data_IF_013990602466
#
_entry.id   IF_013990602466
#
_cell.length_a   1.000
_cell.length_b   1.000
_cell.length_c   1.000
_cell.angle_alpha   90.00
_cell.angle_beta   90.00
_cell.angle_gamma   90.00
#
_symmetry.space_group_name_H-M   'P 1'
#
loop_
_entity.id
_entity.type
_entity.pdbx_description
1 polymer ?
#
# COMPACT_ATOMS: atom_id res chain seq x y z
N UNK A 1 18.26 75.82 -38.74
CA UNK A 1 17.87 76.94 -37.96
C UNK A 1 16.08 76.73 -38.84
N UNK A 2 15.13 75.87 -37.71
CA UNK A 2 13.93 75.66 -37.69
C UNK A 2 13.44 74.76 -38.72
N UNK A 3 13.14 73.41 -38.24
CA UNK A 3 11.59 72.94 -37.75
C UNK A 3 10.72 72.66 -38.61
N UNK A 4 10.63 71.86 -39.07
CA UNK A 4 8.82 71.27 -38.88
C UNK A 4 8.46 70.95 -40.77
N UNK A 5 7.82 69.04 -40.60
CA UNK A 5 6.92 68.96 -41.54
C UNK A 5 6.85 68.53 -42.88
N UNK A 6 6.91 67.33 -42.94
CA UNK A 6 5.55 65.84 -43.14
C UNK A 6 4.56 66.90 -44.48
N UNK A 7 4.67 65.58 -45.07
CA UNK A 7 3.23 65.48 -46.00
C UNK A 7 4.01 64.64 -47.75
N UNK A 8 3.25 63.21 -47.70
CA UNK A 8 2.65 62.97 -48.49
C UNK A 8 3.71 62.15 -49.83
N UNK A 9 4.00 61.24 -50.27
CA UNK A 9 3.83 60.56 -51.07
C UNK A 9 4.27 58.82 -51.00
N UNK A 10 3.44 57.67 -51.68
CA UNK A 10 2.45 58.03 -52.34
C UNK A 10 2.07 56.57 -52.63
N UNK A 11 0.76 56.47 -53.06
CA UNK A 11 0.35 54.56 -53.98
C UNK A 11 0.96 53.90 -53.65
N UNK A 12 -0.17 52.56 -52.58
CA UNK A 12 -1.39 51.70 -53.41
C UNK A 12 -0.64 50.71 -54.18
N UNK A 13 -0.63 49.76 -53.78
CA UNK A 13 -1.75 48.27 -54.57
C UNK A 13 -1.19 46.87 -53.78
N UNK A 14 -2.76 46.92 -53.42
CA UNK A 14 -3.47 45.38 -53.21
C UNK A 14 -2.93 44.19 -53.63
N UNK A 15 -2.46 43.25 -52.75
CA UNK A 15 -2.82 42.26 -52.44
C UNK A 15 -3.35 41.83 -51.39
N UNK A 16 -4.52 41.34 -51.23
CA UNK A 16 -5.52 40.52 -50.13
C UNK A 16 -4.90 39.67 -49.79
N UNK A 17 -4.49 38.82 -48.50
CA UNK A 17 -4.10 37.92 -48.10
C UNK A 17 -5.24 37.70 -46.60
N UNK A 18 -5.48 37.28 -46.46
CA UNK A 18 -7.18 36.78 -45.24
C UNK A 18 -6.48 36.85 -44.20
N UNK A 19 -5.70 37.74 -43.16
CA UNK A 19 -5.50 37.16 -41.65
C UNK A 19 -6.67 36.61 -41.28
N UNK A 20 -6.54 35.78 -40.17
CA UNK A 20 -7.69 35.82 -39.47
C UNK A 20 -7.19 36.74 -38.48
N UNK A 21 -8.83 37.64 -38.15
CA UNK A 21 -8.72 38.13 -36.47
C UNK A 21 -8.65 37.00 -35.77
N UNK A 22 -8.19 37.57 -34.42
CA UNK A 22 -7.89 36.95 -33.06
C UNK A 22 -6.53 36.66 -32.94
N UNK A 23 -5.80 37.62 -32.76
CA UNK A 23 -4.24 37.45 -31.57
C UNK A 23 -4.73 38.37 -31.18
N UNK A 24 -5.19 38.41 -29.73
CA UNK A 24 -5.11 39.10 -28.49
C UNK A 24 -3.67 38.94 -28.18
N UNK A 25 -3.80 39.97 -27.66
CA UNK A 25 -1.99 40.05 -26.68
C UNK A 25 -2.40 39.17 -25.48
N UNK A 26 -0.92 37.57 -25.63
CA UNK A 26 -1.31 36.63 -24.66
C UNK A 26 -0.87 37.40 -23.08
N UNK A 27 -1.28 37.81 -22.03
CA UNK A 27 -1.74 38.18 -20.77
C UNK A 27 -0.05 37.88 -20.15
N UNK A 28 0.56 38.70 -19.74
CA UNK A 28 1.64 38.26 -19.32
C UNK A 28 1.11 37.53 -17.77
N UNK A 29 1.28 36.77 -17.73
CA UNK A 29 0.79 35.76 -16.25
C UNK A 29 1.70 36.57 -15.30
N UNK A 30 0.99 36.86 -14.06
CA UNK A 30 1.64 37.19 -13.08
C UNK A 30 2.28 35.95 -12.32
N UNK A 31 3.55 36.04 -11.69
CA UNK A 31 3.82 35.35 -11.31
C UNK A 31 3.12 34.81 -9.72
N UNK A 32 2.24 34.08 -9.61
CA UNK A 32 1.29 34.02 -7.85
C UNK A 32 2.06 33.45 -7.02
N UNK A 33 2.21 33.92 -5.45
CA UNK A 33 3.06 34.21 -4.70
C UNK A 33 3.00 32.49 -4.18
N UNK A 34 3.77 31.65 -4.07
CA UNK A 34 4.09 30.37 -3.22
C UNK A 34 3.61 30.43 -2.13
N UNK A 35 2.23 29.48 -2.21
CA UNK A 35 1.75 29.45 -0.61
C UNK A 35 2.15 28.54 0.07
N UNK A 36 2.19 28.97 1.56
CA UNK A 36 3.19 28.47 2.51
C UNK A 36 2.48 27.10 2.79
N UNK A 37 3.14 25.99 3.67
CA UNK A 37 2.32 24.86 4.56
C UNK A 37 1.17 25.71 5.04
N UNK A 38 0.58 24.47 4.76
CA UNK A 38 -0.56 24.62 6.14
C UNK A 38 -0.29 25.26 7.21
N UNK A 39 -1.20 25.81 8.36
CA UNK A 39 -0.68 26.06 9.48
C UNK A 39 -1.08 25.26 10.84
N UNK A 40 0.01 24.92 11.68
CA UNK A 40 0.14 23.69 12.54
C UNK A 40 -1.16 23.59 13.25
N UNK A 41 -2.04 23.87 13.37
CA UNK A 41 -3.45 24.13 13.86
C UNK A 41 -4.22 22.93 13.32
N UNK A 42 -3.85 22.66 11.77
CA UNK A 42 -5.03 21.46 11.70
C UNK A 42 -4.37 20.62 11.16
N UNK A 43 -2.80 19.71 11.49
CA UNK A 43 -2.88 18.27 11.08
C UNK A 43 -2.25 18.20 13.10
N UNK A 44 -2.34 17.19 13.32
CA UNK A 44 -1.33 16.43 14.44
C UNK A 44 0.23 17.00 14.57
N UNK A 45 0.85 18.28 15.17
CA UNK A 45 1.99 18.31 15.15
C UNK A 45 3.10 17.77 14.72
N UNK A 46 3.09 16.02 15.15
CA UNK A 46 3.98 15.37 14.90
C UNK A 46 4.19 15.06 13.11
N UNK A 47 2.85 15.09 12.80
CA UNK A 47 2.79 15.20 10.99
C UNK A 47 3.93 16.00 10.21
N UNK A 48 3.56 17.32 10.58
CA UNK A 48 3.73 18.81 10.55
C UNK A 48 5.55 18.75 10.57
N UNK A 49 5.99 18.23 11.75
CA UNK A 49 7.35 17.99 12.11
C UNK A 49 8.03 17.28 11.22
N UNK A 50 7.47 16.11 10.91
CA UNK A 50 7.58 15.03 9.99
C UNK A 50 8.24 15.15 8.40
N UNK A 51 7.03 16.47 7.96
CA UNK A 51 7.17 17.24 6.70
C UNK A 51 7.99 17.65 6.77
N UNK A 52 8.70 18.82 8.13
CA UNK A 52 9.38 19.77 7.56
C UNK A 52 10.88 19.18 7.90
N UNK A 53 11.02 18.04 8.52
CA UNK A 53 12.36 17.15 8.79
C UNK A 53 12.62 16.78 7.18
N UNK A 54 11.79 15.85 6.73
CA UNK A 54 11.67 15.69 4.79
C UNK A 54 11.99 16.77 4.41
N UNK A 55 11.50 17.85 4.70
CA UNK A 55 12.00 18.97 3.65
C UNK A 55 12.85 18.96 3.71
N UNK A 56 13.76 19.09 4.34
CA UNK A 56 15.44 19.03 4.64
C UNK A 56 16.21 18.33 3.45
N UNK A 57 15.87 16.75 3.99
CA UNK A 57 16.24 15.70 3.13
C UNK A 57 16.03 15.68 1.73
N UNK A 58 14.25 16.28 1.30
CA UNK A 58 14.11 15.92 -0.02
C UNK A 58 13.79 17.56 -0.24
N UNK A 59 14.43 18.91 -0.48
CA UNK A 59 14.03 19.90 -0.77
C UNK A 59 13.25 19.95 -1.88
N UNK A 60 12.94 19.09 -2.81
CA UNK A 60 11.03 18.86 -3.37
C UNK A 60 9.63 19.18 -2.82
N UNK A 61 10.33 18.34 -1.43
CA UNK A 61 9.15 18.62 -0.93
C UNK A 61 8.80 19.90 -0.03
N UNK A 62 9.40 20.62 -0.42
CA UNK A 62 9.23 22.42 0.11
C UNK A 62 8.42 22.89 -1.13
N UNK A 63 8.05 22.53 -2.45
CA UNK A 63 7.39 23.01 -3.32
C UNK A 63 5.98 22.41 -3.73
N UNK A 64 5.20 21.68 -2.66
CA UNK A 64 4.33 21.09 -2.76
C UNK A 64 3.31 21.96 -2.57
N UNK A 65 1.90 22.05 -3.18
CA UNK A 65 0.61 22.75 -3.14
C UNK A 65 -0.46 22.56 -2.17
N UNK A 66 -0.48 21.21 -1.63
CA UNK A 66 -1.13 20.63 -0.72
C UNK A 66 -0.73 19.66 -0.39
N UNK A 67 -1.29 19.63 1.09
CA UNK A 67 -1.11 18.05 1.73
C UNK A 67 -2.79 17.31 1.93
N UNK A 68 -2.66 16.62 1.87
CA UNK A 68 -4.05 15.66 1.87
C UNK A 68 -3.91 14.68 2.36
N UNK A 69 -4.34 14.20 3.85
CA UNK A 69 -4.48 13.40 4.79
C UNK A 69 -6.22 12.11 4.73
N UNK A 70 -5.38 11.14 4.14
CA UNK A 70 -6.49 10.29 3.51
C UNK A 70 -7.02 9.35 4.37
N UNK A 71 -5.80 8.16 5.42
CA UNK A 71 -6.96 7.59 6.14
C UNK A 71 -5.87 7.75 7.43
N UNK A 72 -6.54 7.18 8.57
CA UNK A 72 -6.13 7.18 9.92
C UNK A 72 -6.79 5.39 10.18
N UNK A 73 -5.60 4.61 10.38
CA UNK A 73 -6.11 2.83 10.49
C UNK A 73 -5.21 3.09 11.55
N UNK A 74 -5.32 2.43 12.78
CA UNK A 74 -4.74 2.14 14.35
C UNK A 74 -3.02 3.03 14.09
N UNK A 75 -3.10 4.45 14.41
CA UNK A 75 -2.27 5.18 14.65
C UNK A 75 -1.32 5.27 13.65
N UNK A 76 -1.64 4.76 12.48
CA UNK A 76 -0.72 5.21 11.33
C UNK A 76 -1.88 6.66 10.37
N UNK A 77 -0.79 7.18 9.61
CA UNK A 77 -1.63 8.12 9.08
C UNK A 77 -0.76 8.54 7.70
N UNK A 78 -1.42 8.12 6.26
CA UNK A 78 -1.15 8.35 5.29
C UNK A 78 -1.21 9.78 4.91
N UNK A 79 0.06 10.75 4.39
CA UNK A 79 -0.47 11.91 3.72
C UNK A 79 0.36 11.84 2.36
N UNK A 80 -0.84 12.49 1.40
CA UNK A 80 -0.36 12.85 -0.16
C UNK A 80 -0.05 14.17 0.02
N UNK A 81 1.59 14.40 -0.68
CA UNK A 81 1.82 15.83 -0.61
C UNK A 81 2.03 15.80 -2.55
N UNK A 82 1.00 16.94 -2.52
CA UNK A 82 0.69 16.80 -3.75
C UNK A 82 1.23 18.24 -4.67
N UNK A 83 1.75 18.35 -5.96
CA UNK A 83 2.13 19.37 -6.63
C UNK A 83 1.75 19.68 -7.79
N UNK A 84 1.48 20.60 -7.93
CA UNK A 84 0.55 20.75 -9.53
C UNK A 84 1.35 21.10 -10.65
N UNK A 85 1.46 20.49 -11.95
CA UNK A 85 2.38 20.76 -12.85
C UNK A 85 1.60 22.08 -13.78
N UNK A 86 2.14 23.23 -13.90
CA UNK A 86 1.50 24.04 -14.90
C UNK A 86 1.44 23.50 -16.42
N UNK A 87 1.76 22.90 -16.97
CA UNK A 87 2.13 22.58 -18.21
C UNK A 87 1.40 20.97 -18.55
N UNK A 88 0.58 20.40 -17.46
CA UNK A 88 -0.35 18.88 -17.92
C UNK A 88 -1.30 19.48 -18.61
N UNK A 89 -0.87 18.87 -20.01
CA UNK A 89 -2.45 18.65 -21.12
C UNK A 89 -2.10 17.63 -21.94
N UNK A 90 -2.49 16.70 -22.62
CA UNK A 90 -3.82 15.71 -21.68
C UNK A 90 -3.89 14.78 -21.99
N UNK A 91 -5.37 14.11 -21.62
CA UNK A 91 -6.06 12.75 -22.47
C UNK A 91 -5.53 11.70 -22.97
N UNK A 92 -5.70 10.69 -22.07
CA UNK A 92 -5.77 8.86 -23.06
C UNK A 92 -7.25 8.58 -23.34
N UNK A 93 -7.37 7.62 -24.39
CA UNK A 93 -8.85 8.07 -25.07
C UNK A 93 -10.07 6.80 -24.21
N UNK A 94 -9.54 6.60 -22.85
CA UNK A 94 -10.39 6.34 -21.92
C UNK A 94 -10.72 7.52 -20.84
N UNK A 95 -10.35 8.17 -20.79
CA UNK A 95 -10.58 9.53 -20.07
C UNK A 95 -10.49 9.97 -18.36
N UNK A 96 -9.40 9.16 -18.30
CA UNK A 96 -8.88 9.32 -17.20
C UNK A 96 -7.33 10.03 -17.05
N UNK A 97 -7.83 11.48 -16.31
CA UNK A 97 -7.03 12.05 -16.14
C UNK A 97 -5.80 12.18 -15.47
N UNK A 98 -4.34 11.59 -15.05
CA UNK A 98 -3.67 11.74 -14.00
C UNK A 98 -3.16 13.05 -13.66
N UNK A 99 -3.65 13.75 -13.02
CA UNK A 99 -3.09 15.34 -12.86
C UNK A 99 -1.94 16.02 -12.17
N UNK A 100 -1.34 14.70 -11.81
CA UNK A 100 -0.21 14.49 -10.59
C UNK A 100 1.18 13.90 -10.84
N UNK A 101 2.08 14.73 -11.22
CA UNK A 101 3.38 14.30 -11.95
C UNK A 101 4.21 14.20 -10.73
N UNK A 102 4.21 15.03 -9.49
CA UNK A 102 4.70 14.88 -8.49
C UNK A 102 3.91 14.81 -7.17
N UNK A 103 3.71 13.35 -7.04
CA UNK A 103 2.90 12.92 -5.19
C UNK A 103 3.95 12.01 -4.41
N UNK A 104 4.37 12.28 -3.65
CA UNK A 104 4.58 11.96 -2.33
C UNK A 104 3.53 11.66 -1.63
N UNK A 105 3.92 10.30 -1.06
CA UNK A 105 3.08 9.31 -0.44
C UNK A 105 4.02 9.55 0.80
N UNK A 106 3.31 9.84 1.45
CA UNK A 106 3.85 9.44 3.35
C UNK A 106 3.13 8.61 4.45
N UNK A 107 4.02 7.51 5.01
CA UNK A 107 2.79 6.84 5.62
C UNK A 107 4.13 7.05 7.32
N UNK A 108 3.15 7.38 8.45
CA UNK A 108 3.84 7.93 9.40
C UNK A 108 3.38 7.43 10.78
N UNK A 109 4.09 6.74 11.48
CA UNK A 109 3.52 6.25 13.14
C UNK A 109 2.92 7.70 13.34
N UNK A 110 1.77 7.50 14.08
CA UNK A 110 1.67 8.92 14.82
C UNK A 110 1.86 8.83 16.16
N UNK A 111 1.91 7.77 17.02
CA UNK A 111 2.49 7.99 18.28
C UNK A 111 4.37 8.27 18.40
N UNK A 112 4.63 7.97 17.41
CA UNK A 112 6.24 7.76 17.53
C UNK A 112 6.29 9.42 16.73
N UNK A 113 5.60 9.94 15.60
CA UNK A 113 6.03 10.56 14.29
C UNK A 113 7.32 10.38 13.68
N UNK A 114 7.71 8.80 13.68
CA UNK A 114 8.31 8.16 12.72
C UNK A 114 7.92 8.28 11.23
N UNK A 115 8.46 8.47 10.41
CA UNK A 115 8.16 7.83 8.76
C UNK A 115 8.50 6.25 8.73
N UNK A 116 7.55 5.60 8.46
CA UNK A 116 7.50 4.34 8.05
C UNK A 116 7.65 4.24 6.79
N UNK A 117 7.07 5.25 5.69
CA UNK A 117 7.05 4.77 4.23
C UNK A 117 7.41 6.01 3.18
N UNK A 118 7.94 6.35 1.96
CA UNK A 118 7.94 7.52 1.55
C UNK A 118 8.01 6.72 0.51
N UNK A 119 6.99 7.19 -0.73
CA UNK A 119 6.97 6.79 -2.34
C UNK A 119 6.77 7.84 -3.11
N UNK A 120 7.42 8.11 -4.09
CA UNK A 120 7.99 9.17 -4.56
C UNK A 120 7.19 8.54 -6.22
N UNK A 121 6.16 9.14 -6.90
CA UNK A 121 5.61 8.74 -7.79
C UNK A 121 6.16 10.28 -9.08
N UNK A 122 6.04 9.05 -9.87
CA UNK A 122 5.96 9.93 -11.26
C UNK A 122 7.41 10.67 -11.68
N UNK A 123 8.72 9.88 -10.90
CA UNK A 123 9.76 9.91 -10.97
C UNK A 123 9.82 9.35 -12.79
N UNK A 124 10.86 9.16 -13.44
CA UNK A 124 10.83 8.13 -14.74
C UNK A 124 12.81 7.39 -14.61
N UNK A 125 13.17 6.79 -14.85
CA UNK A 125 14.59 5.72 -15.01
C UNK A 125 15.54 6.97 -15.97
N UNK A 126 16.57 7.39 -16.03
CA UNK A 126 17.21 8.43 -16.24
C UNK A 126 18.09 7.26 -17.63
N UNK A 127 18.44 7.96 -18.40
CA UNK A 127 19.24 7.67 -19.94
C UNK A 127 20.96 7.19 -19.03
N UNK A 128 21.24 8.31 -17.88
CA UNK A 128 22.53 8.21 -17.51
C UNK A 128 22.45 6.96 -16.27
N UNK A 129 23.60 6.23 -15.98
CA UNK A 129 23.55 5.06 -15.41
C UNK A 129 24.63 5.50 -14.61
N UNK A 130 24.59 5.48 -13.13
CA UNK A 130 25.72 5.85 -12.19
C UNK A 130 26.32 4.46 -11.60
N UNK A 131 27.58 3.81 -11.05
CA UNK A 131 28.15 2.64 -10.48
C UNK A 131 27.22 2.01 -9.14
N UNK A 132 26.88 1.37 -9.16
CA UNK A 132 26.18 0.73 -8.08
C UNK A 132 27.04 1.05 -6.89
N UNK A 133 28.13 1.10 -6.44
CA UNK A 133 28.89 1.24 -5.48
C UNK A 133 28.09 2.61 -5.38
N UNK A 134 27.98 3.69 -6.11
CA UNK A 134 27.59 5.27 -6.23
C UNK A 134 26.24 5.35 -5.57
N UNK A 135 25.14 4.75 -6.12
CA UNK A 135 23.87 4.24 -5.56
C UNK A 135 23.91 3.90 -3.78
N UNK A 136 24.86 2.96 -3.46
CA UNK A 136 24.99 2.50 -2.22
C UNK A 136 25.67 3.87 -1.36
N UNK A 137 26.23 4.26 -1.61
CA UNK A 137 26.87 5.50 -1.21
C UNK A 137 25.60 6.45 -0.46
N UNK A 138 24.90 6.79 -1.96
CA UNK A 138 23.75 8.06 -1.76
C UNK A 138 22.73 6.94 -1.43
N UNK A 139 22.32 5.97 -1.18
CA UNK A 139 21.43 5.41 0.31
C UNK A 139 21.61 5.18 1.58
N UNK A 140 22.96 5.38 2.12
CA UNK A 140 23.74 5.37 3.08
C UNK A 140 23.57 6.95 3.67
N UNK A 141 23.76 8.18 2.77
CA UNK A 141 23.72 9.72 3.00
C UNK A 141 21.83 9.74 3.16
N UNK A 142 21.15 8.90 2.28
CA UNK A 142 19.62 9.11 2.88
C UNK A 142 19.32 8.49 3.70
N UNK A 143 19.77 7.44 4.52
CA UNK A 143 19.42 6.68 5.45
C UNK A 143 19.83 7.25 6.58
N UNK A 144 20.54 7.73 6.43
CA UNK A 144 21.65 8.93 7.47
C UNK A 144 20.43 10.30 7.36
N UNK A 145 20.22 11.05 6.62
CA UNK A 145 19.24 12.07 7.02
C UNK A 145 17.69 11.58 7.07
N UNK A 146 16.93 10.70 7.14
CA UNK A 146 15.76 9.97 7.81
C UNK A 146 15.62 9.45 8.90
N UNK A 147 16.99 8.69 9.55
CA UNK A 147 17.20 8.27 10.65
C UNK A 147 18.22 9.00 11.91
N UNK A 148 18.72 10.07 11.49
CA UNK A 148 20.02 10.58 12.08
C UNK A 148 20.81 9.40 12.85
N UNK A 149 21.19 10.02 14.07
CA UNK A 149 21.80 9.01 14.48
C UNK A 149 21.83 7.57 15.29
N UNK A 150 20.28 6.91 14.39
CA UNK A 150 20.04 5.33 14.46
C UNK A 150 20.53 4.67 13.16
N UNK A 151 20.49 5.50 12.27
CA UNK A 151 21.56 5.07 11.04
C UNK A 151 22.77 4.52 11.29
N UNK A 152 23.55 4.52 12.22
CA UNK A 152 24.73 3.84 12.48
C UNK A 152 24.54 2.53 13.36
N UNK A 153 23.32 2.06 13.39
CA UNK A 153 22.86 0.81 13.87
C UNK A 153 22.62 -0.41 12.99
N UNK A 154 22.73 0.14 11.61
CA UNK A 154 22.08 -0.07 10.45
C UNK A 154 23.27 -0.55 9.29
N UNK A 155 23.36 -1.94 9.13
CA UNK A 155 24.36 -2.72 8.12
C UNK A 155 23.40 -2.85 6.52
N UNK A 156 24.22 -2.65 5.94
CA UNK A 156 23.58 -3.22 4.86
C UNK A 156 23.98 -5.06 4.19
N UNK A 157 22.64 -5.29 3.80
CA UNK A 157 22.55 -6.72 4.08
C UNK A 157 22.48 -7.00 2.46
N UNK A 158 21.86 -6.54 1.62
CA UNK A 158 21.96 -6.72 -0.08
C UNK A 158 21.71 -5.23 -0.65
N UNK A 159 21.81 -6.03 -1.68
CA UNK A 159 21.47 -4.54 -3.16
C UNK A 159 20.91 -5.35 -4.13
N UNK A 160 19.82 -4.95 -4.46
CA UNK A 160 18.98 -5.57 -5.71
C UNK A 160 18.63 -4.66 -6.89
N UNK A 161 19.62 -5.40 -7.96
CA UNK A 161 19.39 -4.43 -9.37
C UNK A 161 17.96 -4.63 -9.83
N UNK A 162 17.33 -4.07 -9.98
CA UNK A 162 15.88 -4.23 -10.76
C UNK A 162 16.00 -3.91 -11.80
N UNK A 163 16.66 -4.52 -13.12
CA UNK A 163 16.80 -4.66 -14.53
C UNK A 163 15.49 -4.79 -15.40
N UNK A 164 15.69 -3.96 -16.80
CA UNK A 164 14.94 -4.15 -17.88
C UNK A 164 15.66 -4.71 -18.69
N UNK A 165 15.34 -5.21 -19.43
CA UNK A 165 15.43 -5.58 -21.31
C UNK A 165 14.70 -4.85 -22.55
N UNK A 166 15.56 -3.94 -23.06
CA UNK A 166 15.22 -3.00 -23.77
C UNK A 166 16.83 -3.13 -25.43
N UNK A 167 16.09 -3.65 -26.30
CA UNK A 167 16.70 -3.57 -27.84
C UNK A 167 17.81 -5.02 -27.35
N UNK A 168 17.43 -5.50 -26.87
CA UNK A 168 18.38 -6.78 -25.96
C UNK A 168 19.53 -6.43 -25.49
N UNK A 169 19.54 -5.41 -24.89
CA UNK A 169 20.30 -4.73 -23.80
C UNK A 169 19.56 -4.92 -22.59
N UNK A 170 20.54 -5.36 -21.22
CA UNK A 170 20.23 -5.31 -19.85
C UNK A 170 19.86 -3.69 -19.58
N UNK A 171 19.20 -2.88 -18.68
CA UNK A 171 19.26 -2.15 -18.47
C UNK A 171 19.02 -1.82 -17.27
N UNK A 172 19.44 -1.10 -15.91
CA UNK A 172 19.23 -1.20 -14.84
C UNK A 172 17.97 0.12 -14.44
N UNK A 173 17.02 -0.10 -13.81
CA UNK A 173 15.59 0.95 -13.53
C UNK A 173 16.04 1.45 -12.66
N UNK A 174 16.54 0.91 -11.60
CA UNK A 174 16.65 1.07 -10.18
C UNK A 174 17.37 -0.07 -9.36
N UNK A 175 17.83 0.49 -8.13
CA UNK A 175 18.78 -0.61 -7.18
C UNK A 175 17.84 -0.48 -5.70
N UNK A 176 17.58 -1.59 -5.19
CA UNK A 176 16.82 -1.55 -3.97
C UNK A 176 17.85 -2.04 -2.72
N UNK A 177 18.29 -1.07 -1.76
CA UNK A 177 19.21 -1.06 -0.77
C UNK A 177 18.95 -1.80 0.62
N UNK A 178 18.89 -2.94 0.61
CA UNK A 178 18.10 -3.36 1.89
C UNK A 178 19.49 -3.29 3.33
N UNK A 179 19.12 -2.96 4.77
CA UNK A 179 19.37 -2.50 5.82
C UNK A 179 18.64 -3.48 6.64
N UNK A 180 19.94 -3.89 7.70
CA UNK A 180 19.27 -4.55 8.87
C UNK A 180 20.14 -3.87 10.15
N UNK A 181 18.99 -3.55 11.53
CA UNK A 181 19.45 -3.26 12.73
C UNK A 181 18.43 -4.14 13.63
N UNK A 182 19.44 -4.15 14.87
CA UNK A 182 18.83 -5.07 15.39
C UNK A 182 17.74 -4.14 16.66
N UNK A 183 16.81 -5.33 17.03
CA UNK A 183 15.78 -4.20 17.58
C UNK A 183 16.15 -4.53 19.13
N UNK A 184 16.42 -3.11 20.09
CA UNK A 184 16.68 -3.17 21.66
C UNK A 184 15.63 -4.00 22.51
N UNK A 185 16.54 -5.34 23.51
CA UNK A 185 16.18 -6.15 23.74
C UNK A 185 15.05 -7.26 23.03
N UNK A 186 15.02 -7.38 21.82
CA UNK A 186 14.13 -8.51 21.36
C UNK A 186 14.81 -9.16 20.24
N UNK A 187 15.50 -10.05 20.85
CA UNK A 187 16.29 -10.65 19.57
C UNK A 187 16.24 -11.49 18.43
N UNK A 188 14.24 -11.74 18.79
CA UNK A 188 13.48 -12.72 17.64
C UNK A 188 12.67 -11.50 16.77
N UNK A 189 12.99 -10.11 16.95
CA UNK A 189 12.98 -9.11 15.56
C UNK A 189 14.47 -8.50 15.57
N UNK A 190 13.77 -7.59 14.41
CA UNK A 190 15.27 -7.18 13.59
C UNK A 190 14.27 -5.63 13.03
N UNK A 191 15.06 -4.77 12.99
CA UNK A 191 14.41 -3.85 12.18
C UNK A 191 15.02 -3.73 10.66
N UNK A 192 14.33 -3.60 9.53
CA UNK A 192 14.50 -3.54 7.97
C UNK A 192 14.23 -1.85 7.46
N UNK A 193 15.26 -2.04 6.44
CA UNK A 193 14.81 -0.45 5.89
C UNK A 193 15.36 -0.88 4.49
N UNK A 194 14.64 -0.44 3.85
CA UNK A 194 14.56 -0.83 2.40
C UNK A 194 14.67 0.95 1.40
N UNK A 195 15.49 0.86 1.17
CA UNK A 195 15.73 2.10 0.15
C UNK A 195 15.93 1.98 -1.39
N UNK A 196 15.05 2.59 -2.01
CA UNK A 196 14.97 2.60 -3.67
C UNK A 196 15.50 3.38 -4.32
N UNK A 197 16.65 3.72 -5.13
CA UNK A 197 17.42 4.57 -5.71
C UNK A 197 16.94 4.35 -7.54
N UNK A 198 16.49 5.19 -7.95
CA UNK A 198 16.60 5.17 -9.86
C UNK A 198 18.10 4.92 -10.07
N UNK A 199 18.69 4.64 -10.92
CA UNK A 199 19.43 4.39 -11.69
C UNK A 199 20.33 5.41 -12.47
N UNK A 200 20.14 6.64 -11.57
CA UNK A 200 20.79 7.84 -11.36
C UNK A 200 21.45 8.29 -10.23
N UNK A 201 20.85 7.43 -9.03
CA UNK A 201 20.81 7.93 -7.88
C UNK A 201 19.69 8.53 -7.36
N UNK A 202 18.76 8.75 -7.57
CA UNK A 202 17.61 10.03 -7.57
C UNK A 202 16.54 8.76 -6.50
N UNK A 203 16.01 9.42 -5.46
CA UNK A 203 15.13 8.76 -4.40
C UNK A 203 14.05 8.58 -5.11
N UNK A 204 13.82 7.00 -5.24
CA UNK A 204 12.47 6.89 -5.26
C UNK A 204 11.59 6.18 -4.40
N UNK A 205 11.55 5.29 -3.28
CA UNK A 205 10.61 4.67 -2.50
C UNK A 205 12.08 4.69 -1.16
N UNK A 206 11.08 4.45 -0.05
CA UNK A 206 11.78 4.01 1.62
C UNK A 206 10.74 3.45 2.08
N UNK A 207 11.08 2.11 2.62
CA UNK A 207 10.32 1.90 3.32
C UNK A 207 11.11 1.20 4.70
N UNK A 208 10.03 1.29 5.76
CA UNK A 208 10.69 0.72 7.05
C UNK A 208 10.01 -0.15 7.91
N UNK A 209 10.50 -1.41 8.38
CA UNK A 209 9.78 -2.63 9.41
C UNK A 209 10.37 -3.37 10.24
N UNK A 210 9.97 -3.50 11.35
CA UNK A 210 9.97 -4.38 12.13
C UNK A 210 9.50 -5.83 11.84
N UNK A 211 10.14 -6.91 11.91
CA UNK A 211 10.37 -7.98 11.11
C UNK A 211 10.85 -9.24 11.97
N UNK A 212 10.41 -10.15 12.19
CA UNK A 212 11.09 -11.51 12.94
C UNK A 212 12.08 -11.60 12.19
N UNK A 213 13.62 -12.13 12.29
CA UNK A 213 14.27 -12.43 12.44
C UNK A 213 14.61 -13.40 11.05
N UNK A 214 13.79 -14.48 11.05
CA UNK A 214 13.63 -15.00 10.11
C UNK A 214 13.47 -14.13 8.39
N UNK A 215 13.12 -13.32 8.82
CA UNK A 215 13.18 -12.67 7.65
C UNK A 215 14.54 -12.39 7.40
N UNK A 216 15.58 -12.72 7.32
CA UNK A 216 17.11 -12.18 7.17
C UNK A 216 17.40 -13.23 5.86
N UNK A 217 16.53 -14.10 5.73
CA UNK A 217 16.76 -14.97 4.49
C UNK A 217 16.12 -14.08 3.16
N UNK A 218 15.25 -13.36 3.72
CA UNK A 218 14.75 -12.79 2.31
C UNK A 218 15.11 -11.13 1.78
N UNK A 219 15.86 -10.61 3.34
CA UNK A 219 16.44 -9.49 3.21
C UNK A 219 17.57 -9.57 2.75
N UNK A 220 18.45 -10.72 3.33
CA UNK A 220 20.23 -10.85 2.78
C UNK A 220 19.98 -11.51 1.59
N UNK A 221 19.29 -12.31 0.97
CA UNK A 221 19.50 -12.66 -0.12
C UNK A 221 19.48 -12.07 -1.55
N UNK A 222 20.27 -12.55 -2.70
CA UNK A 222 19.93 -12.25 -3.87
C UNK A 222 18.32 -12.32 -4.76
N UNK A 223 18.09 -11.12 -5.18
CA UNK A 223 16.89 -10.69 -6.18
C UNK A 223 15.98 -12.29 -6.23
N UNK A 224 16.74 -13.18 -7.25
CA UNK A 224 16.21 -14.56 -8.00
C UNK A 224 16.25 -15.57 -7.03
N UNK A 225 16.81 -15.47 -5.57
CA UNK A 225 17.31 -16.59 -4.79
C UNK A 225 16.53 -16.20 -3.78
N UNK A 226 15.75 -14.87 -3.51
CA UNK A 226 14.51 -14.82 -2.32
C UNK A 226 13.76 -15.43 -2.15
N UNK A 227 13.60 -16.45 -1.08
CA UNK A 227 12.46 -17.28 -0.48
C UNK A 227 11.71 -16.64 0.57
N UNK A 228 11.15 -15.73 0.78
CA UNK A 228 10.16 -15.54 1.66
C UNK A 228 9.97 -16.17 2.82
N UNK A 229 10.34 -15.84 3.77
CA UNK A 229 9.84 -16.51 5.41
C UNK A 229 8.20 -16.81 4.72
N UNK A 230 7.88 -17.75 3.40
CA UNK A 230 6.55 -18.50 3.68
C UNK A 230 7.15 -19.21 5.07
N UNK A 231 6.04 -19.72 6.11
CA UNK A 231 6.56 -20.68 7.26
C UNK A 231 6.99 -20.08 8.09
N UNK A 232 6.54 -18.82 8.47
CA UNK A 232 6.76 -18.66 10.34
C UNK A 232 5.81 -17.94 10.71
N UNK A 233 4.69 -19.19 10.88
CA UNK A 233 3.29 -18.25 11.54
C UNK A 233 3.66 -18.37 12.66
N UNK A 234 3.07 -17.39 13.72
CA UNK A 234 3.79 -17.12 15.06
C UNK A 234 3.12 -18.51 15.91
N UNK A 235 3.85 -18.62 16.91
CA UNK A 235 3.18 -19.97 17.84
C UNK A 235 1.60 -20.07 17.79
N UNK A 236 1.03 -18.50 18.19
CA UNK A 236 -0.11 -18.62 18.33
C UNK A 236 -0.85 -18.49 16.52
N UNK A 237 -0.74 -18.06 15.67
CA UNK A 237 -1.38 -18.39 14.75
C UNK A 237 -1.35 -20.03 14.15
N UNK A 238 -0.45 -20.48 14.28
CA UNK A 238 -0.29 -21.41 14.08
C UNK A 238 -1.09 -22.58 15.13
N UNK A 239 -1.13 -22.04 16.61
CA UNK A 239 -2.26 -22.76 17.23
C UNK A 239 -3.71 -22.80 16.96
N UNK A 240 -4.13 -21.16 16.07
CA UNK A 240 -5.59 -21.11 15.55
C UNK A 240 -5.72 -21.68 14.44
N UNK A 241 -4.58 -21.70 13.89
CA UNK A 241 -4.88 -22.62 12.22
C UNK A 241 -5.31 -24.23 12.78
N UNK A 242 -4.94 -24.93 13.62
CA UNK A 242 -4.59 -25.76 13.99
C UNK A 242 -6.10 -26.38 15.14
N UNK A 243 -6.57 -25.38 15.44
CA UNK A 243 -7.77 -24.57 16.17
C UNK A 243 -9.06 -24.93 14.89
N UNK A 244 -8.64 -23.99 13.73
CA UNK A 244 -9.66 -24.39 12.82
C UNK A 244 -9.50 -25.46 12.05
N UNK A 245 -8.64 -26.16 11.42
CA UNK A 245 -8.35 -27.45 11.51
C UNK A 245 -9.31 -28.01 12.41
N UNK A 246 -9.62 -28.23 13.16
CA UNK A 246 -10.18 -29.04 14.05
C UNK A 246 -12.14 -28.94 13.91
N UNK A 247 -12.15 -27.51 14.02
CA UNK A 247 -13.82 -26.84 13.51
C UNK A 247 -13.71 -26.96 12.54
N UNK A 248 -12.91 -27.22 11.69
CA UNK A 248 -13.54 -27.50 9.90
C UNK A 248 -12.75 -28.53 9.55
N UNK A 249 -12.82 -29.69 9.67
CA UNK A 249 -12.63 -31.30 9.29
C UNK A 249 -12.02 -30.97 7.75
N UNK A 250 -12.28 -30.52 6.54
CA UNK A 250 -12.30 -29.88 5.20
C UNK A 250 -10.90 -29.38 5.33
N UNK A 251 -10.55 -28.51 5.77
CA UNK A 251 -9.57 -27.70 5.78
C UNK A 251 -7.84 -28.66 5.62
N UNK A 252 -8.15 -29.88 6.22
CA UNK A 252 -6.97 -30.67 6.87
C UNK A 252 -6.49 -31.31 5.54
N UNK A 253 -7.24 -31.31 4.21
CA UNK A 253 -7.40 -31.81 2.93
C UNK A 253 -6.55 -30.66 1.79
N UNK A 254 -6.55 -29.28 2.69
CA UNK A 254 -5.89 -28.22 2.15
C UNK A 254 -4.76 -27.94 2.25
N UNK A 255 -3.48 -27.86 1.60
CA UNK A 255 -2.20 -27.70 2.52
C UNK A 255 -2.03 -26.34 1.74
N UNK A 256 -0.96 -25.55 3.31
CA UNK A 256 -0.58 -24.38 3.30
C UNK A 256 -0.20 -24.08 2.20
N UNK A 257 -0.51 -23.16 0.54
CA UNK A 257 0.27 -22.50 -0.40
C UNK A 257 0.72 -21.40 0.54
N UNK A 258 0.65 -20.71 0.80
CA UNK A 258 1.47 -19.40 1.12
C UNK A 258 0.89 -18.81 2.35
N UNK A 259 1.94 -18.35 2.67
CA UNK A 259 1.96 -17.19 3.96
C UNK A 259 2.53 -15.83 3.64
N UNK A 260 1.80 -14.81 4.25
CA UNK A 260 2.08 -13.74 4.02
C UNK A 260 1.89 -12.95 5.28
N UNK A 261 2.83 -12.35 6.20
CA UNK A 261 3.01 -11.60 7.13
C UNK A 261 2.69 -9.96 6.83
N UNK A 262 1.85 -9.50 7.28
CA UNK A 262 1.23 -7.94 7.24
C UNK A 262 2.09 -6.67 7.53
N UNK A 263 2.25 -6.30 7.19
CA UNK A 263 2.99 -4.59 7.83
C UNK A 263 2.14 -4.31 9.39
N UNK A 264 0.69 -4.67 9.11
CA UNK A 264 0.15 -4.48 10.59
C UNK A 264 0.20 -5.31 11.33
N UNK A 265 1.55 -6.12 11.78
CA UNK A 265 1.58 -7.84 12.74
C UNK A 265 0.48 -8.54 12.14
N UNK A 266 -0.26 -8.27 11.23
CA UNK A 266 -1.03 -9.98 10.70
C UNK A 266 -0.02 -10.94 9.88
N UNK A 267 -1.19 -12.15 10.10
CA UNK A 267 -0.80 -13.12 9.00
C UNK A 267 -1.53 -13.43 8.62
N UNK A 268 -1.72 -13.62 6.87
CA UNK A 268 -2.74 -14.12 5.85
C UNK A 268 -1.90 -16.05 5.29
N UNK A 269 -2.79 -16.33 5.67
CA UNK A 269 -2.44 -18.34 5.12
C UNK A 269 -3.80 -18.30 3.73
N UNK A 270 -3.04 -18.84 2.87
CA UNK A 270 -3.81 -19.52 1.83
C UNK A 270 -3.66 -21.20 1.97
N UNK A 271 -4.44 -21.72 1.93
CA UNK A 271 -4.62 -22.87 1.95
C UNK A 271 -5.50 -23.15 0.38
N UNK A 272 -4.48 -24.09 -0.47
CA UNK A 272 -4.96 -24.63 -1.60
C UNK A 272 -4.98 -25.80 -1.71
N UNK A 273 -5.60 -26.75 -2.25
CA UNK A 273 -5.76 -28.16 -2.88
C UNK A 273 -4.80 -28.77 -3.60
N UNK A 274 -4.46 -27.74 -4.85
CA UNK A 274 -4.09 -28.51 -6.27
C UNK A 274 -3.34 -26.43 -6.46
N UNK A 275 -1.80 -26.49 -6.68
CA UNK A 275 -1.87 -25.35 -6.89
C UNK A 275 -1.88 -24.79 -8.79
N UNK A 276 -2.60 -25.33 -9.47
CA UNK A 276 -2.62 -25.16 -10.79
C UNK A 276 -4.22 -24.65 -10.72
N UNK A 277 -5.30 -25.28 -9.45
CA UNK A 277 -6.39 -24.55 -9.57
C UNK A 277 -6.28 -24.40 -8.38
N UNK A 278 -7.12 -22.80 -8.00
CA UNK A 278 -7.08 -22.13 -6.66
C UNK A 278 -8.28 -22.35 -5.80
N UNK A 279 -9.50 -22.67 -7.19
CA UNK A 279 -10.68 -23.65 -6.13
C UNK A 279 -10.71 -25.29 -5.95
N UNK A 280 -11.35 -25.54 -4.71
CA UNK A 280 -11.75 -24.25 -3.56
C UNK A 280 -10.21 -24.08 -3.07
N UNK A 281 -10.13 -22.87 -2.50
CA UNK A 281 -9.14 -22.32 -1.97
C UNK A 281 -9.89 -21.71 -0.79
N UNK A 282 -8.69 -21.89 0.61
CA UNK A 282 -9.10 -21.05 2.01
C UNK A 282 -8.35 -19.66 2.08
N UNK A 283 -8.76 -18.52 2.64
CA UNK A 283 -8.21 -17.52 2.73
C UNK A 283 -8.29 -16.82 4.68
N UNK A 284 -7.60 -16.92 5.08
CA UNK A 284 -7.06 -16.61 6.72
C UNK A 284 -6.47 -15.19 7.01
N UNK A 285 -6.89 -14.99 7.71
CA UNK A 285 -6.41 -13.50 8.00
C UNK A 285 -6.28 -14.13 9.83
N UNK A 286 -4.89 -13.67 10.04
CA UNK A 286 -4.70 -13.13 11.91
C UNK A 286 -4.37 -12.00 12.20
N UNK A 287 -4.55 -11.61 13.83
CA UNK A 287 -3.57 -10.34 14.30
C UNK A 287 -2.01 -10.88 14.78
N UNK A 288 -1.78 -10.06 15.59
CA UNK A 288 -0.54 -10.75 15.95
C UNK A 288 -0.35 -11.61 17.54
N UNK A 289 -1.42 -11.51 17.96
CA UNK A 289 -1.86 -12.28 18.64
C UNK A 289 -2.56 -14.17 18.40
N UNK A 290 -2.82 -14.19 17.15
CA UNK A 290 -2.78 -15.08 16.27
C UNK A 290 -4.43 -15.45 16.25
N UNK A 291 -5.35 -14.08 17.05
CA UNK A 291 -6.63 -14.47 16.95
C UNK A 291 -7.50 -14.14 15.30
N UNK A 292 -8.35 -14.71 15.46
CA UNK A 292 -9.02 -15.11 13.59
C UNK A 292 -9.35 -13.25 13.31
N UNK A 293 -9.20 -12.83 12.30
CA UNK A 293 -9.85 -11.35 11.77
C UNK A 293 -10.93 -11.69 10.81
N UNK A 294 -9.70 -12.53 9.76
CA UNK A 294 -10.97 -12.97 8.55
C UNK A 294 -10.80 -14.47 8.13
N UNK A 295 -11.80 -14.79 7.77
CA UNK A 295 -11.43 -16.37 7.08
C UNK A 295 -12.67 -16.26 5.66
N UNK A 296 -12.57 -16.87 4.87
CA UNK A 296 -13.26 -17.47 3.54
C UNK A 296 -13.00 -18.87 3.15
N UNK A 297 -13.46 -19.39 2.67
CA UNK A 297 -13.67 -20.58 2.07
C UNK A 297 -14.19 -20.14 0.60
N UNK A 298 -13.30 -20.28 -0.71
CA UNK A 298 -13.93 -19.78 -1.83
C UNK A 298 -13.99 -20.72 -2.63
N UNK A 299 -15.18 -21.92 -2.63
CA UNK A 299 -15.47 -22.77 -3.79
C UNK A 299 -16.67 -22.56 -4.41
N UNK A 300 -17.05 -22.40 -5.68
CA UNK A 300 -17.74 -21.96 -6.51
C UNK A 300 -19.02 -23.36 -6.41
N UNK A 301 -19.13 -23.87 -5.78
CA UNK A 301 -19.63 -24.94 -5.59
C UNK A 301 -20.80 -24.63 -4.25
N UNK A 302 -20.72 -23.54 -3.30
CA UNK A 302 -20.86 -23.54 -2.61
C UNK A 302 -21.41 -21.49 -2.97
N UNK A 303 -22.36 -21.78 -3.77
CA UNK A 303 -23.02 -20.08 -4.31
C UNK A 303 -24.53 -19.92 -3.99
N UNK A 304 -24.66 -20.52 -2.52
CA UNK A 304 -26.05 -19.99 -2.29
C UNK A 304 -26.30 -20.22 -0.77
N UNK A 305 -26.93 -19.10 -0.10
CA UNK A 305 -27.02 -18.66 1.09
C UNK A 305 -27.75 -19.76 1.92
N UNK A 306 -27.89 -20.05 3.30
CA UNK A 306 -28.49 -20.66 3.84
C UNK A 306 -29.71 -20.12 4.15
N UNK A 307 -30.97 -20.70 4.73
CA UNK A 307 -31.99 -20.24 5.58
C UNK A 307 -32.04 -19.35 6.37
N UNK A 308 -32.19 -18.60 6.61
CA UNK A 308 -32.01 -17.83 8.14
C UNK A 308 -32.11 -18.76 9.34
N UNK A 309 -33.09 -19.31 9.90
CA UNK A 309 -32.79 -19.76 10.75
C UNK A 309 -32.22 -20.89 10.98
N UNK A 310 -31.59 -21.32 9.96
CA UNK A 310 -30.97 -22.78 9.74
C UNK A 310 -29.10 -22.25 9.60
N UNK A 311 -29.46 -20.79 9.46
CA UNK A 311 -27.91 -19.85 9.25
C UNK A 311 -27.70 -19.33 10.73
N UNK A 312 -28.84 -18.94 11.51
CA UNK A 312 -28.51 -18.66 13.05
C UNK A 312 -28.11 -19.24 14.02
N UNK A 313 -28.43 -20.55 13.85
CA UNK A 313 -28.63 -21.84 14.72
C UNK A 313 -26.99 -22.24 14.33
N UNK A 314 -27.02 -22.36 13.17
CA UNK A 314 -25.01 -23.20 12.38
C UNK A 314 -24.07 -21.90 12.55
N UNK A 315 -24.60 -20.57 12.74
CA UNK A 315 -23.65 -19.36 13.35
C UNK A 315 -23.39 -19.22 14.97
N UNK A 316 -24.45 -19.76 15.27
CA UNK A 316 -24.47 -19.51 17.20
C UNK A 316 -23.46 -21.15 17.51
N UNK A 317 -23.76 -22.20 16.86
CA UNK A 317 -23.12 -23.73 17.54
C UNK A 317 -21.65 -23.05 17.21
N UNK A 318 -21.08 -22.50 15.58
CA UNK A 318 -19.82 -22.60 15.20
C UNK A 318 -19.48 -21.50 16.26
N UNK A 319 -20.23 -20.19 16.85
CA UNK A 319 -19.52 -19.06 17.65
C UNK A 319 -19.45 -19.59 18.86
N UNK A 320 -20.29 -20.44 19.18
CA UNK A 320 -19.81 -20.97 21.17
C UNK A 320 -18.64 -22.02 20.63
N UNK A 321 -18.64 -22.87 19.49
CA UNK A 321 -17.40 -23.95 19.79
C UNK A 321 -15.92 -23.35 19.41
N UNK A 322 -15.79 -22.15 18.62
CA UNK A 322 -14.88 -21.38 18.73
C UNK A 322 -13.96 -20.22 19.49
N UNK A 323 -15.44 -19.47 20.15
CA UNK A 323 -15.08 -18.75 21.60
C UNK A 323 -14.95 -19.17 22.85
N UNK A 324 -15.79 -20.40 23.33
CA UNK A 324 -16.19 -21.47 24.21
C UNK A 324 -16.44 -20.23 25.15
N UNK A 325 -16.13 -20.19 26.39
CA UNK A 325 -17.06 -19.83 27.66
C UNK A 325 -17.47 -18.10 26.67
N UNK A 326 -16.35 -17.57 26.30
CA UNK A 326 -16.65 -15.84 26.06
C UNK A 326 -17.33 -15.77 24.94
N UNK A 327 -18.54 -16.72 24.31
CA UNK A 327 -19.43 -16.60 23.47
C UNK A 327 -20.39 -15.77 23.97
N UNK A 328 -20.31 -16.20 25.31
CA UNK A 328 -21.94 -15.52 26.24
C UNK A 328 -21.98 -14.22 26.46
N UNK A 329 -20.63 -13.73 25.99
CA UNK A 329 -20.85 -12.17 26.03
C UNK A 329 -21.55 -11.21 24.76
N UNK A 330 -21.66 -12.52 23.89
CA UNK A 330 -22.23 -12.16 22.37
C UNK A 330 -23.70 -12.06 22.10
N UNK A 331 -24.21 -11.26 20.95
CA UNK A 331 -25.78 -10.96 21.10
C UNK A 331 -26.22 -11.29 19.78
N UNK A 332 -27.19 -12.09 19.11
CA UNK A 332 -27.87 -11.94 17.39
C UNK A 332 -27.88 -10.33 17.30
N UNK A 333 -27.48 -9.69 16.22
CA UNK A 333 -27.76 -8.62 15.99
C UNK A 333 -28.06 -8.67 14.37
N UNK A 334 -28.12 -9.65 13.47
CA UNK A 334 -29.10 -9.61 12.40
C UNK A 334 -28.49 -10.83 11.32
N UNK A 335 -29.46 -10.50 10.14
CA UNK A 335 -29.03 -12.07 9.22
C UNK A 335 -29.28 -10.96 7.71
N UNK A 336 -28.33 -10.98 7.15
CA UNK A 336 -28.07 -10.54 6.12
C UNK A 336 -27.68 -11.18 4.55
N UNK A 337 -27.56 -11.38 3.39
CA UNK A 337 -26.63 -12.19 2.36
C UNK A 337 -25.54 -11.05 2.48
N UNK A 338 -24.43 -11.87 1.87
CA UNK A 338 -22.99 -10.92 2.10
C UNK A 338 -22.75 -11.83 0.57
N UNK A 339 -21.96 -11.01 -0.60
CA UNK A 339 -22.14 -11.75 -1.85
C UNK A 339 -20.47 -11.48 -2.10
N UNK A 340 -19.27 -12.15 -2.43
CA UNK A 340 -17.97 -12.43 -2.49
C UNK A 340 -18.24 -12.63 -4.81
N UNK A 341 -17.41 -11.60 -4.99
CA UNK A 341 -16.78 -11.94 -6.58
C UNK A 341 -15.13 -12.34 -6.44
N UNK A 342 -15.06 -13.38 -7.41
CA UNK A 342 -13.79 -13.67 -7.58
C UNK A 342 -13.88 -13.95 -8.92
N UNK A 343 -12.44 -13.44 -9.13
CA UNK A 343 -11.76 -13.73 -10.65
C UNK A 343 -11.28 -14.61 -10.74
N UNK A 344 -11.59 -15.80 -11.36
CA UNK A 344 -11.22 -16.80 -12.67
C UNK A 344 -10.63 -16.92 -13.52
N UNK A 345 -9.74 -17.90 -14.15
CA UNK A 345 -9.16 -17.72 -15.17
C UNK A 345 -10.62 -18.61 -16.52
N UNK A 346 -11.84 -18.91 -16.13
CA UNK A 346 -12.87 -19.25 -16.68
C UNK A 346 -13.75 -17.80 -16.48
N UNK A 347 -13.56 -16.59 -16.00
CA UNK A 347 -14.66 -15.69 -15.75
C UNK A 347 -14.80 -15.53 -14.79
N UNK A 348 -15.52 -14.07 -14.00
CA UNK A 348 -15.83 -13.80 -12.50
C UNK A 348 -16.76 -14.83 -12.20
N UNK A 349 -16.79 -14.80 -10.75
CA UNK A 349 -17.84 -16.53 -10.22
C UNK A 349 -18.23 -15.18 -8.80
N UNK A 350 -19.43 -15.88 -8.40
CA UNK A 350 -20.10 -14.79 -7.10
C UNK A 350 -20.74 -16.45 -6.47
N UNK A 351 -19.97 -15.70 -5.31
CA UNK A 351 -20.68 -16.99 -3.88
C UNK A 351 -21.52 -15.90 -2.76
N UNK A 352 -22.83 -16.25 -2.80
CA UNK A 352 -23.52 -15.37 -1.83
C UNK A 352 -23.92 -16.33 -0.50
N UNK A 353 -23.71 -15.69 0.33
CA UNK A 353 -24.09 -16.81 2.17
C UNK A 353 -25.03 -16.01 2.64
N UNK A 354 -25.17 -16.46 3.91
CA UNK A 354 -26.30 -16.05 4.73
C UNK A 354 -25.15 -15.60 5.81
N UNK A 355 -25.23 -14.22 5.69
CA UNK A 355 -24.16 -13.37 6.78
C UNK A 355 -25.06 -13.49 8.34
N UNK A 356 -24.54 -13.95 9.47
CA UNK A 356 -25.21 -13.56 10.50
C UNK A 356 -24.18 -13.00 11.69
N UNK A 357 -24.59 -11.76 12.31
CA UNK A 357 -24.10 -10.91 13.00
C UNK A 357 -24.33 -10.80 14.31
N UNK A 358 -23.15 -10.85 15.36
CA UNK A 358 -22.65 -11.69 16.81
C UNK A 358 -22.23 -10.27 17.41
N UNK A 359 -22.95 -9.03 18.17
CA UNK A 359 -22.16 -8.28 18.78
C UNK A 359 -22.20 -8.53 20.64
N UNK A 360 -20.36 -8.11 20.75
CA UNK A 360 -20.52 -8.45 21.96
C UNK A 360 -21.11 -6.47 23.07
N UNK A 361 -22.13 -7.13 24.10
CA UNK A 361 -22.20 -5.95 24.41
C UNK A 361 -21.24 -4.68 25.07
N UNK A 362 -20.11 -5.67 26.06
CA UNK A 362 -19.27 -5.01 26.63
C UNK A 362 -17.97 -4.65 25.82
N UNK A 363 -18.04 -4.66 24.70
CA UNK A 363 -16.93 -4.45 24.22
C UNK A 363 -17.38 -3.75 22.30
N UNK A 364 -18.36 -3.61 22.38
CA UNK A 364 -19.14 -3.18 21.17
C UNK A 364 -18.56 -4.03 19.99
N UNK A 365 -17.63 -5.38 19.99
CA UNK A 365 -17.05 -6.01 19.03
C UNK A 365 -18.07 -7.04 18.37
N UNK A 366 -18.27 -6.66 16.84
CA UNK A 366 -18.81 -7.34 16.01
C UNK A 366 -18.36 -8.70 15.51
N UNK A 367 -18.88 -9.92 15.51
CA UNK A 367 -18.39 -10.98 14.33
C UNK A 367 -19.59 -11.24 13.85
N UNK A 368 -19.08 -11.10 12.06
CA UNK A 368 -20.17 -11.99 11.10
C UNK A 368 -19.54 -13.29 10.78
N UNK A 369 -20.54 -14.25 10.78
CA UNK A 369 -20.45 -15.56 10.28
C UNK A 369 -21.16 -15.81 8.95
N UNK A 370 -20.89 -16.41 7.96
CA UNK A 370 -20.76 -16.49 6.40
C UNK A 370 -21.39 -18.17 6.36
N UNK A 371 -22.56 -18.30 6.47
CA UNK A 371 -23.28 -19.62 5.42
C UNK A 371 -23.89 -20.17 4.39
N UNK A 372 -23.23 -21.47 4.41
CA UNK A 372 -23.51 -21.37 2.58
C UNK A 372 -24.75 -22.48 2.75
N UNK A 373 -25.75 -22.77 2.06
CA UNK A 373 -27.00 -23.66 1.96
C UNK A 373 -26.96 -25.00 2.40
N UNK A 374 -25.64 -25.77 2.37
CA UNK A 374 -25.17 -26.52 2.89
C UNK A 374 -25.25 -26.81 4.50
N UNK A 375 -25.18 -25.82 5.02
CA UNK A 375 -25.18 -25.09 6.75
C UNK A 375 -23.90 -25.24 7.38
N UNK A 376 -22.70 -25.34 6.38
CA UNK A 376 -21.61 -24.97 6.64
C UNK A 376 -21.15 -23.86 6.61
N UNK A 377 -20.10 -23.58 7.54
CA UNK A 377 -19.85 -22.35 7.92
C UNK A 377 -18.53 -22.12 6.87
N UNK A 378 -18.83 -21.05 6.27
CA UNK A 378 -17.80 -20.63 4.77
C UNK A 378 -16.82 -19.01 5.33
N UNK A 379 -17.25 -18.48 6.35
CA UNK A 379 -16.52 -17.56 6.86
C UNK A 379 -16.72 -17.02 7.69
N UNK A 380 -15.72 -15.96 8.61
CA UNK A 380 -15.46 -15.11 9.58
C UNK A 380 -15.17 -13.74 9.22
N UNK A 381 -15.82 -13.30 9.87
CA UNK A 381 -15.51 -11.43 9.63
C UNK A 381 -15.52 -10.35 10.75
N UNK A 382 -14.52 -10.29 11.48
CA UNK A 382 -14.34 -9.74 12.63
C UNK A 382 -14.09 -7.95 12.99
N UNK A 383 -14.55 -7.29 13.31
CA UNK A 383 -15.15 -5.72 12.94
C UNK A 383 -13.36 -5.36 14.07
#
# INVERSE_FOLDING_TARGET
MKMNKLVSALLAVSLLAISPAWAEPQPKIPAQPVKKLPKADELPKAVFESIERLGQTFPQLKSYDKIDVNDLVRNKVTVGLLKRDPNAATVDPNGVVHDLTGLAILELDLTTGEVQRITMMGKRPSSTEIPVEEVIAKSKEYLQALLGKQAEMYHKVSVWPIETFELGQKKRLYSQINYKAPVGGDSGKADYVEITLLNNGDFLEYSRKTLPVAYDSWYGAELDKRVRPNDVLSEDAARTLEKMRTLFPLMRNYPVERIIAGDDGTAKIYLQKDKANPYPGIYMKFDEKGEILNFLIVDPSLNKPAADEAAKRKAADFLKSYLGETAAGYRLTGVSANTHTHNTPKGPVQQTFARVSFTNASTSETIHIDVASTGDVCGIDRD
#
